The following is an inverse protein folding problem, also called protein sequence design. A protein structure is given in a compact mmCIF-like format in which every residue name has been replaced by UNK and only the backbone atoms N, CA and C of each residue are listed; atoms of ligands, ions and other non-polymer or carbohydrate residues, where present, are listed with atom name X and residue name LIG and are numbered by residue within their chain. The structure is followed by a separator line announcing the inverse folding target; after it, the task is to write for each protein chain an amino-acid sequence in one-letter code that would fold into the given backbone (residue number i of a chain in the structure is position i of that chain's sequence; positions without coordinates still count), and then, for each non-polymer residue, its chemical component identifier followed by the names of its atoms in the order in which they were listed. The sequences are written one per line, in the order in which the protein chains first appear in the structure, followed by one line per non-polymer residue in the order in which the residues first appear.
data_IF_910188204574
#
_entry.id   IF_910188204574
#
_cell.length_a   1.000
_cell.length_b   1.000
_cell.length_c   1.000
_cell.angle_alpha   90.00
_cell.angle_beta   90.00
_cell.angle_gamma   90.00
#
_symmetry.space_group_name_H-M   'P 1'
#
loop_
_entity.id
_entity.type
_entity.pdbx_description
1 polymer ?
#
# COMPACT_ATOMS: atom_id res chain seq x y z
N UNK A 1 -17.79 14.50 -19.12
CA UNK A 1 -17.71 12.86 -19.10
C UNK A 1 -16.65 13.15 -18.30
N UNK A 2 -16.19 12.33 -16.97
CA UNK A 2 -15.19 12.68 -16.25
C UNK A 2 -13.73 11.61 -16.26
N UNK A 3 -12.62 12.32 -16.90
CA UNK A 3 -11.56 11.03 -17.04
C UNK A 3 -11.15 10.79 -16.00
N UNK A 4 -10.73 9.17 -15.72
CA UNK A 4 -10.06 8.82 -15.19
C UNK A 4 -8.66 8.28 -15.36
N UNK A 5 -7.55 9.01 -14.73
CA UNK A 5 -5.83 9.11 -14.37
C UNK A 5 -5.89 8.14 -14.79
N UNK A 6 -4.48 7.69 -15.33
CA UNK A 6 -4.58 6.01 -15.28
C UNK A 6 -3.02 5.86 -14.10
N UNK A 7 -3.08 4.99 -14.20
CA UNK A 7 -1.71 4.51 -12.66
C UNK A 7 -0.83 3.89 -12.99
N UNK A 8 -0.35 4.30 -12.76
CA UNK A 8 1.69 3.64 -12.77
C UNK A 8 1.61 2.17 -12.53
N UNK A 9 1.14 1.87 -11.10
CA UNK A 9 0.75 0.56 -10.72
C UNK A 9 -0.39 -0.53 -11.19
N UNK A 10 -0.14 -1.22 -11.94
CA UNK A 10 -1.04 -2.45 -12.64
C UNK A 10 -2.36 -2.88 -11.39
N UNK A 11 -3.40 -2.91 -11.85
CA UNK A 11 -4.20 -3.70 -10.96
C UNK A 11 -3.85 -4.69 -10.27
N UNK A 12 -3.55 -5.15 -10.67
CA UNK A 12 -3.20 -6.93 -10.45
C UNK A 12 -2.35 -6.71 -8.77
N UNK A 13 -1.85 -5.62 -9.15
CA UNK A 13 -0.26 -5.57 -8.28
C UNK A 13 -1.27 -5.08 -7.28
N UNK A 14 -2.33 -3.97 -6.93
CA UNK A 14 -2.37 -3.45 -6.41
C UNK A 14 -3.66 -4.25 -5.48
N UNK A 15 -4.12 -5.22 -6.17
CA UNK A 15 -4.74 -6.49 -5.62
C UNK A 15 -4.58 -7.34 -4.42
N UNK A 16 -2.50 -7.74 -4.91
CA UNK A 16 -2.06 -8.30 -4.28
C UNK A 16 -1.78 -7.49 -2.86
N UNK A 17 -1.05 -6.22 -3.45
CA UNK A 17 -1.28 -5.10 -1.82
C UNK A 17 -2.19 -5.45 -0.94
N UNK A 18 -3.51 -4.80 -1.24
CA UNK A 18 -4.35 -5.26 -0.63
C UNK A 18 -4.53 -6.47 0.22
N UNK A 19 -4.90 -7.56 -0.68
CA UNK A 19 -5.00 -8.53 0.26
C UNK A 19 -3.88 -9.16 0.95
N UNK A 20 -2.52 -8.41 0.50
CA UNK A 20 -1.30 -8.70 1.45
C UNK A 20 -1.32 -7.53 2.88
N UNK A 21 -2.25 -6.87 2.78
CA UNK A 21 -2.61 -6.03 4.00
C UNK A 21 -3.36 -6.77 4.83
N UNK A 22 -4.48 -6.83 4.44
CA UNK A 22 -5.34 -7.18 4.60
C UNK A 22 -5.09 -8.39 6.17
N UNK A 23 -4.36 -9.52 5.07
CA UNK A 23 -3.96 -10.64 6.14
C UNK A 23 -2.96 -10.51 6.90
N UNK A 24 -1.83 -9.25 6.52
CA UNK A 24 -1.37 -8.76 7.67
C UNK A 24 -2.11 -7.88 8.56
N UNK A 25 -2.94 -7.16 8.73
CA UNK A 25 -4.03 -7.06 9.63
C UNK A 25 -4.57 -8.06 10.78
N UNK A 26 -4.94 -9.47 9.88
CA UNK A 26 -5.01 -10.31 10.76
C UNK A 26 -4.05 -11.07 11.79
N UNK A 27 -3.25 -10.77 11.04
CA UNK A 27 -2.03 -11.56 11.79
C UNK A 27 -1.38 -10.85 13.19
N UNK A 28 -1.45 -9.30 12.90
CA UNK A 28 -1.11 -8.53 14.02
C UNK A 28 -2.11 -8.27 14.78
N UNK A 29 -3.34 -9.14 15.00
CA UNK A 29 -4.13 -9.15 16.34
C UNK A 29 -2.96 -8.80 17.52
N UNK A 30 -2.27 -9.80 17.38
CA UNK A 30 -1.27 -9.66 18.68
C UNK A 30 -0.71 -8.81 18.66
N UNK A 31 -0.28 -8.53 19.96
CA UNK A 31 0.86 -7.51 20.57
C UNK A 31 1.94 -7.61 19.89
N UNK A 32 2.19 -6.17 19.15
CA UNK A 32 3.10 -5.85 18.15
C UNK A 32 4.37 -5.33 18.98
N UNK A 33 4.87 -5.81 20.05
CA UNK A 33 5.90 -5.18 21.03
C UNK A 33 6.90 -5.17 19.85
N UNK A 34 7.17 -6.62 20.00
CA UNK A 34 8.27 -6.95 18.95
C UNK A 34 8.65 -6.11 17.63
N UNK A 35 7.42 -5.79 16.88
CA UNK A 35 8.43 -5.43 15.64
C UNK A 35 8.36 -4.04 15.90
N UNK A 36 8.58 -3.04 16.66
CA UNK A 36 8.66 -2.17 16.96
C UNK A 36 10.17 -1.99 17.34
N UNK A 37 10.59 -3.32 17.69
CA UNK A 37 11.75 -3.18 17.95
C UNK A 37 12.77 -3.50 17.04
N UNK A 38 12.19 -3.95 16.05
CA UNK A 38 12.92 -4.59 15.00
C UNK A 38 12.77 -4.71 13.92
N UNK A 39 12.06 -3.26 13.57
CA UNK A 39 11.83 -2.37 12.14
C UNK A 39 13.03 -1.91 11.98
N UNK A 40 14.04 -1.61 12.67
CA UNK A 40 14.74 -0.62 11.93
C UNK A 40 15.97 -1.39 11.20
N UNK A 41 16.12 -2.38 11.20
CA UNK A 41 17.49 -3.23 10.48
C UNK A 41 17.40 -4.28 10.74
N UNK A 42 17.18 -4.61 9.19
CA UNK A 42 16.97 -6.09 9.15
C UNK A 42 17.56 -6.89 9.60
N UNK A 43 18.14 -6.93 10.86
CA UNK A 43 18.84 -7.89 11.78
C UNK A 43 17.59 -8.95 12.18
N UNK A 44 16.69 -8.60 12.39
CA UNK A 44 15.45 -9.44 12.61
C UNK A 44 15.23 -10.35 11.52
N UNK A 45 15.33 -10.43 10.79
CA UNK A 45 15.13 -10.59 9.51
C UNK A 45 15.37 -12.28 9.48
N UNK A 46 15.83 -12.69 10.61
CA UNK A 46 16.10 -14.28 10.65
C UNK A 46 14.38 -14.36 11.43
N UNK A 47 14.24 -13.68 12.48
CA UNK A 47 12.86 -13.84 13.38
C UNK A 47 11.98 -13.81 12.20
N UNK A 48 12.14 -13.41 11.32
CA UNK A 48 11.10 -13.13 10.43
C UNK A 48 10.76 -14.43 10.30
N UNK A 49 10.78 -15.54 10.27
CA UNK A 49 9.96 -16.17 9.49
C UNK A 49 8.58 -16.20 10.12
N UNK A 50 8.46 -15.44 11.32
CA UNK A 50 7.66 -15.01 11.90
C UNK A 50 6.25 -13.83 11.45
N UNK A 51 6.61 -13.27 10.73
CA UNK A 51 6.15 -11.79 10.41
C UNK A 51 5.51 -11.88 9.02
N UNK A 52 5.62 -12.93 8.44
CA UNK A 52 6.06 -13.52 6.81
C UNK A 52 5.13 -12.18 5.97
N UNK A 53 4.13 -12.12 6.66
CA UNK A 53 3.02 -11.18 6.01
C UNK A 53 3.27 -9.92 6.00
N UNK A 54 4.07 -9.40 6.79
CA UNK A 54 4.50 -7.50 6.82
C UNK A 54 4.98 -8.11 5.86
N UNK A 55 6.50 -8.95 6.02
CA UNK A 55 7.65 -8.77 5.72
C UNK A 55 7.61 -9.16 4.29
N UNK A 56 6.87 -9.75 3.74
CA UNK A 56 6.53 -10.28 2.13
C UNK A 56 6.13 -8.98 1.60
N UNK A 57 5.19 -7.94 2.36
CA UNK A 57 4.48 -6.82 1.67
C UNK A 57 5.60 -5.62 1.71
N UNK A 58 6.36 -5.79 2.50
CA UNK A 58 7.57 -4.95 2.87
C UNK A 58 8.26 -4.63 1.40
N UNK A 59 8.60 -6.18 1.20
CA UNK A 59 9.82 -6.46 0.46
C UNK A 59 8.98 -6.70 -1.05
N UNK A 60 7.56 -6.98 -1.85
CA UNK A 60 6.97 -6.44 -2.45
C UNK A 60 6.92 -4.73 -3.13
N UNK A 61 6.31 -3.74 -2.00
CA UNK A 61 6.82 -2.36 -2.06
C UNK A 61 7.52 -2.25 -2.44
N UNK A 62 9.13 -2.45 -1.92
CA UNK A 62 10.26 -1.83 -1.83
C UNK A 62 10.79 -2.13 -3.51
N UNK A 63 10.09 -2.89 -4.07
CA UNK A 63 10.93 -3.84 -5.37
C UNK A 63 10.21 -3.25 -6.53
N UNK A 64 8.73 -2.15 -5.69
CA UNK A 64 7.98 -2.06 -7.21
C UNK A 64 9.33 -0.24 -7.46
N UNK A 65 8.52 -0.28 -8.04
CA UNK A 65 9.42 1.13 -8.95
C UNK A 65 8.96 2.44 -8.44
N UNK A 66 9.37 3.81 -8.40
CA UNK A 66 9.21 4.48 -7.60
C UNK A 66 7.99 5.48 -8.12
N UNK A 67 7.53 4.92 -9.43
CA UNK A 67 6.16 5.87 -10.11
C UNK A 67 5.25 4.86 -9.09
N UNK A 68 5.81 3.35 -9.18
CA UNK A 68 4.35 2.90 -8.60
C UNK A 68 4.39 2.72 -6.95
N UNK A 69 5.16 3.09 -6.38
CA UNK A 69 4.98 3.96 -4.96
C UNK A 69 5.13 4.92 -4.94
N UNK A 70 4.74 5.98 -5.43
CA UNK A 70 4.35 7.41 -5.40
C UNK A 70 2.60 7.01 -5.28
N UNK A 71 2.47 6.12 -6.85
CA UNK A 71 1.17 5.91 -6.35
C UNK A 71 0.10 5.37 -5.72
N UNK A 72 1.04 4.34 -4.80
CA UNK A 72 0.13 3.58 -3.91
C UNK A 72 0.15 4.40 -2.50
N UNK A 73 0.93 5.52 -2.46
CA UNK A 73 0.92 6.86 -1.76
C UNK A 73 -0.30 7.92 -1.50
N UNK A 74 -0.34 8.29 -3.16
CA UNK A 74 -1.16 9.06 -3.46
C UNK A 74 -2.54 8.10 -3.37
N UNK A 75 -2.67 7.04 -3.54
CA UNK A 75 -4.13 5.50 -3.68
C UNK A 75 -4.51 5.48 -2.17
N UNK A 76 -3.67 5.89 -1.20
CA UNK A 76 -3.87 5.66 0.20
C UNK A 76 -4.67 7.14 0.49
N UNK A 77 -4.27 8.22 0.49
CA UNK A 77 -4.11 9.81 0.76
C UNK A 77 -5.61 10.02 -0.10
N UNK A 78 -5.92 9.53 -1.20
CA UNK A 78 -7.92 9.45 -1.93
C UNK A 78 -8.18 8.63 -1.09
N UNK A 79 -8.08 7.59 -1.01
CA UNK A 79 -8.90 6.58 0.06
C UNK A 79 -9.10 7.21 1.59
N UNK A 80 -8.22 7.66 2.41
CA UNK A 80 -8.18 8.43 3.38
C UNK A 80 -9.23 10.05 3.60
N UNK A 81 -9.35 10.70 2.27
CA UNK A 81 -10.59 12.10 1.89
C UNK A 81 -9.43 13.11 1.65
N UNK A 82 -7.81 12.79 1.69
CA UNK A 82 -7.49 14.03 1.63
C UNK A 82 -7.77 14.64 0.35
N UNK A 83 -8.59 14.12 -0.41
CA UNK A 83 -8.66 14.85 -1.91
C UNK A 83 -9.36 14.04 -2.71
N UNK A 84 -10.28 14.43 -4.12
CA UNK A 84 -10.56 13.42 -5.12
C UNK A 84 -10.25 12.91 -6.10
N UNK A 85 -10.68 11.80 -6.75
CA UNK A 85 -9.92 12.33 -8.24
C UNK A 85 -10.25 12.76 -9.06
N UNK A 86 -10.68 14.13 -8.62
CA UNK A 86 -10.15 15.33 -9.76
C UNK A 86 -8.97 16.19 -9.62
N UNK A 87 -8.34 15.48 -7.90
CA UNK A 87 -6.99 16.45 -7.45
C UNK A 87 -5.82 15.04 -7.82
N UNK A 88 -6.25 13.99 -8.54
CA UNK A 88 -5.15 12.87 -8.48
C UNK A 88 -3.80 13.33 -9.02
N UNK A 89 -3.63 13.99 -9.69
CA UNK A 89 -2.29 14.76 -10.19
C UNK A 89 -1.75 15.45 -9.28
N UNK A 90 -2.52 16.14 -8.30
CA UNK A 90 -2.35 16.78 -6.98
C UNK A 90 -1.64 15.93 -5.88
N UNK A 91 -2.09 14.84 -5.47
CA UNK A 91 -1.85 14.13 -4.39
C UNK A 91 -0.67 13.56 -5.33
N UNK A 92 -0.30 13.39 -6.65
CA UNK A 92 0.29 12.22 -6.90
C UNK A 92 1.68 13.31 -6.65
N UNK A 93 1.54 14.05 -7.15
CA UNK A 93 2.66 15.39 -7.09
C UNK A 93 3.15 15.50 -5.25
N UNK A 94 2.17 15.89 -4.56
CA UNK A 94 2.99 15.99 -3.27
C UNK A 94 3.48 14.38 -3.08
N UNK A 95 2.61 13.18 -2.99
CA UNK A 95 3.30 12.15 -2.98
C UNK A 95 4.92 11.71 -3.39
N UNK A 96 5.39 12.18 -4.54
CA UNK A 96 6.26 12.17 -5.35
C UNK A 96 7.27 13.47 -4.26
N UNK A 97 7.30 14.48 -3.74
CA UNK A 97 7.65 15.10 -2.86
C UNK A 97 8.23 14.31 -1.85
N UNK A 98 6.72 13.87 -0.73
CA UNK A 98 7.14 12.58 -0.15
C UNK A 98 8.28 11.80 -0.16
N UNK A 99 8.16 10.89 -1.03
CA UNK A 99 8.63 9.76 -1.52
C UNK A 99 10.07 9.70 -1.00
N UNK A 100 10.45 9.00 -0.45
CA UNK A 100 12.04 8.78 0.36
C UNK A 100 12.21 7.15 0.19
N UNK A 101 13.04 6.55 0.62
CA UNK A 101 13.88 5.46 1.61
C UNK A 101 12.68 4.69 2.25
N UNK A 102 11.40 5.57 3.18
CA UNK A 102 10.92 5.20 3.90
C UNK A 102 9.15 4.51 3.65
N UNK A 103 9.27 5.01 2.19
CA UNK A 103 7.69 4.95 2.22
C UNK A 103 7.12 3.78 2.14
N UNK A 104 7.89 2.50 2.19
CA UNK A 104 7.19 1.19 2.06
C UNK A 104 7.32 1.04 3.76
N UNK A 105 7.81 1.70 4.82
CA UNK A 105 6.93 1.52 6.41
C UNK A 105 6.56 2.39 6.25
N UNK A 106 6.44 3.44 5.89
CA UNK A 106 5.25 4.55 6.12
C UNK A 106 3.70 3.95 5.54
N UNK A 107 3.81 3.51 4.38
CA UNK A 107 2.27 2.44 4.05
C UNK A 107 2.14 1.60 4.91
N UNK A 108 2.92 0.59 5.03
CA UNK A 108 2.66 -0.52 5.94
C UNK A 108 2.34 -0.24 7.52
N UNK A 109 2.77 1.06 7.88
CA UNK A 109 2.84 1.50 9.19
C UNK A 109 0.86 2.18 9.37
N UNK A 110 0.72 2.33 7.86
CA UNK A 110 -1.11 3.31 7.72
C UNK A 110 -1.63 2.53 8.07
N UNK A 111 -2.68 2.97 9.69
CA UNK A 111 -3.89 1.52 10.07
C UNK A 111 -5.26 1.48 8.62
N UNK A 112 -5.46 0.52 8.44
CA UNK A 112 -6.18 0.35 7.83
C UNK A 112 -6.09 0.51 6.46
N UNK A 113 -4.59 0.57 6.08
CA UNK A 113 -3.99 0.53 4.34
C UNK A 113 -4.89 -0.33 3.77
N UNK A 114 -5.39 -1.05 3.93
CA UNK A 114 -6.40 -1.91 2.90
C UNK A 114 -7.47 -1.74 2.39
N UNK A 115 -8.34 -1.20 3.90
CA UNK A 115 -9.05 -0.50 3.63
C UNK A 115 -9.73 0.89 2.68
N UNK A 116 -8.26 1.65 3.10
CA UNK A 116 -8.18 2.95 2.04
C UNK A 116 -7.93 2.48 0.79
N UNK A 117 -6.47 1.60 0.35
CA UNK A 117 -6.63 1.75 -0.93
C UNK A 117 -7.76 0.91 -1.49
N UNK A 118 -8.24 0.04 -1.29
CA UNK A 118 -9.56 -0.51 -1.94
C UNK A 118 -10.55 0.68 -2.20
N UNK A 119 -10.84 1.80 -1.25
CA UNK A 119 -11.67 2.63 -1.18
C UNK A 119 -11.25 3.53 -2.67
N UNK A 120 -9.93 4.09 -2.92
CA UNK A 120 -9.46 4.41 -4.06
C UNK A 120 -9.34 3.78 -5.04
N UNK A 121 -9.61 2.30 -5.62
CA UNK A 121 -9.96 1.86 -6.19
C UNK A 121 -11.39 1.66 -6.96
N UNK A 122 -12.35 2.69 -5.67
CA UNK A 122 -13.41 2.54 -6.49
C UNK A 122 -13.60 3.67 -6.91
N UNK A 123 -12.82 5.05 -6.71
CA UNK A 123 -12.67 6.25 -7.00
C UNK A 123 -12.20 6.21 -8.44
N UNK A 124 -11.31 5.07 -8.90
CA UNK A 124 -10.83 4.90 -10.14
C UNK A 124 -11.60 3.66 -10.75
N UNK A 125 -12.92 3.60 -10.32
CA UNK A 125 -14.36 2.58 -11.38
C UNK A 125 -13.35 0.81 -11.23
N UNK A 126 -12.39 0.76 -10.23
CA UNK A 126 -11.88 -0.94 -9.79
C UNK A 126 -12.41 -1.41 -8.90
N UNK A 127 -12.18 -2.54 -9.33
CA UNK A 127 -12.73 -3.67 -7.33
C UNK A 127 -12.33 -4.80 -7.68
N UNK A 128 -12.05 -5.40 -6.35
CA UNK A 128 -11.55 -6.12 -5.52
C UNK A 128 -11.58 -7.81 -6.30
N UNK A 129 -13.15 -7.43 -7.11
CA UNK A 129 -13.38 -8.81 -8.07
C UNK A 129 -13.41 -9.18 -9.27
N UNK A 130 -12.77 -7.91 -9.48
CA UNK A 130 -12.62 -8.07 -10.71
C UNK A 130 -10.96 -8.87 -11.40
N UNK A 131 -10.11 -8.88 -10.15
CA UNK A 131 -8.90 -9.04 -10.39
C UNK A 131 -8.37 -10.07 -9.66
N UNK A 132 -9.55 -10.40 -8.55
CA UNK A 132 -8.85 -11.83 -7.84
C UNK A 132 -8.89 -12.70 -8.04
N UNK A 133 -10.00 -13.28 -9.42
CA UNK A 133 -9.48 -14.56 -10.06
C UNK A 133 -8.36 -14.66 -10.66
N UNK A 134 -7.20 -13.56 -10.93
CA UNK A 134 -6.34 -13.37 -11.20
C UNK A 134 -5.10 -13.64 -10.38
N UNK A 135 -5.61 -13.80 -9.54
CA UNK A 135 -4.50 -14.22 -9.11
C UNK A 135 -4.50 -15.55 -8.47
#
# INVERSE_FOLDING_TARGET
MRRIPELSISPEKLVFIISKARQSDIESDEPDLISDLTDDDGVHGRGAGKGTGRSELSGFIRGLNVDEQIDLVALMWLGRGDGDIDNWHQLRAQAAQAHNNRTASYLIGTPLLSDLLEEAMSAFGLSMEDFEEKL
#
